data_IF_184761427968
#
_entry.id   IF_184761427968
#
_cell.length_a   1.000
_cell.length_b   1.000
_cell.length_c   1.000
_cell.angle_alpha   90.00
_cell.angle_beta   90.00
_cell.angle_gamma   90.00
#
_symmetry.space_group_name_H-M   'P 1'
#
loop_
_entity.id
_entity.type
_entity.pdbx_description
1 polymer ?
#
# COMPACT_ATOMS: atom_id res chain seq x y z
N UNK A 1 16.81 5.11 17.65
CA UNK A 1 15.37 5.98 17.08
C UNK A 1 15.37 6.54 15.37
N UNK A 2 16.37 6.73 15.15
CA UNK A 2 16.91 7.66 13.49
C UNK A 2 16.56 6.05 12.64
N UNK A 3 17.15 4.80 13.14
CA UNK A 3 17.02 3.92 12.39
C UNK A 3 15.74 3.18 11.91
N UNK A 4 14.74 3.20 12.63
CA UNK A 4 13.84 2.63 12.99
C UNK A 4 12.49 3.58 11.82
N UNK A 5 12.68 5.19 12.27
CA UNK A 5 12.46 6.24 10.97
C UNK A 5 12.82 5.88 9.64
N UNK A 6 14.03 5.65 9.51
CA UNK A 6 14.61 5.47 8.29
C UNK A 6 13.64 4.52 7.38
N UNK A 7 13.46 2.92 8.38
CA UNK A 7 12.80 2.37 7.82
C UNK A 7 11.27 2.02 7.58
N UNK A 8 10.95 2.76 8.73
CA UNK A 8 9.53 3.09 8.13
C UNK A 8 9.47 3.89 6.85
N UNK A 9 10.16 4.92 6.92
CA UNK A 9 10.30 6.04 5.24
C UNK A 9 10.29 5.06 4.26
N UNK A 10 11.16 4.02 4.10
CA UNK A 10 11.74 3.34 3.27
C UNK A 10 10.65 2.06 2.25
N UNK A 11 9.92 1.55 3.54
CA UNK A 11 8.96 1.48 3.53
C UNK A 11 7.70 1.87 2.88
N UNK A 12 7.31 2.64 3.70
CA UNK A 12 6.06 3.54 3.10
C UNK A 12 6.64 4.00 1.61
N UNK A 13 7.52 4.55 1.44
CA UNK A 13 7.73 4.58 -0.23
C UNK A 13 7.80 3.78 -1.03
N UNK A 14 8.60 2.66 -0.36
CA UNK A 14 8.38 1.63 -1.46
C UNK A 14 6.93 0.89 -1.51
N UNK A 15 6.24 0.75 -0.64
CA UNK A 15 4.63 0.25 -0.25
C UNK A 15 3.99 1.33 -2.15
N UNK A 16 4.02 2.48 -1.26
CA UNK A 16 3.33 3.93 -2.52
C UNK A 16 4.13 2.96 -3.76
N UNK A 17 5.13 3.52 -3.69
CA UNK A 17 5.99 3.01 -5.31
C UNK A 17 4.76 1.59 -5.94
N UNK A 18 5.05 0.42 -4.91
CA UNK A 18 4.45 -0.31 -5.68
C UNK A 18 3.05 -0.64 -5.80
N UNK A 19 1.92 -0.16 -4.92
CA UNK A 19 0.81 -0.03 -5.48
C UNK A 19 -0.08 1.10 -6.11
N UNK A 20 1.18 2.18 -6.76
CA UNK A 20 0.47 3.11 -7.94
C UNK A 20 0.94 2.53 -9.32
N UNK A 21 2.72 1.39 -9.26
CA UNK A 21 2.67 0.62 -10.27
C UNK A 21 2.13 -0.28 -10.26
N UNK A 22 1.25 -1.00 -9.83
CA UNK A 22 0.27 -1.92 -9.73
C UNK A 22 -1.03 -1.50 -10.06
N UNK A 23 -1.56 -0.35 -10.11
CA UNK A 23 -3.13 0.57 -10.59
C UNK A 23 -2.58 0.27 -11.88
N UNK A 24 -1.42 1.23 -12.20
CA UNK A 24 -1.30 1.39 -13.67
C UNK A 24 -1.15 0.09 -14.88
N UNK A 25 -0.72 -0.92 -14.10
CA UNK A 25 -0.39 -2.49 -14.64
C UNK A 25 -2.12 -2.65 -14.79
N UNK A 26 -3.05 -3.23 -13.33
CA UNK A 26 -4.04 -3.50 -13.82
C UNK A 26 -5.09 -2.46 -14.56
N UNK A 27 -4.99 -1.47 -14.79
CA UNK A 27 -5.76 -0.37 -15.54
C UNK A 27 -5.21 -0.79 -17.74
N UNK A 28 -4.28 -1.43 -17.77
CA UNK A 28 -3.94 -1.99 -18.92
C UNK A 28 -4.35 -3.53 -19.33
N UNK A 29 -4.58 -3.91 -18.39
CA UNK A 29 -5.66 -5.61 -17.77
C UNK A 29 -7.12 -6.14 -18.23
N UNK A 30 -7.76 -6.30 -19.13
CA UNK A 30 -9.24 -6.94 -19.15
C UNK A 30 -9.45 -7.58 -17.58
N UNK A 31 -8.95 -7.10 -16.81
CA UNK A 31 -9.34 -8.07 -15.59
C UNK A 31 -10.75 -7.70 -15.13
N UNK A 32 -11.49 -8.83 -14.93
CA UNK A 32 -13.01 -8.56 -14.34
C UNK A 32 -13.35 -8.08 -13.02
N UNK A 33 -12.36 -7.88 -11.88
CA UNK A 33 -12.08 -7.87 -10.66
C UNK A 33 -11.51 -6.35 -11.19
N UNK A 34 -11.22 -5.53 -12.03
CA UNK A 34 -9.75 -4.34 -12.01
C UNK A 34 -10.71 -3.22 -10.91
N UNK A 35 -11.77 -3.16 -11.08
CA UNK A 35 -12.70 -2.12 -10.32
C UNK A 35 -12.25 -2.00 -8.47
N UNK A 36 -12.59 -3.36 -8.36
CA UNK A 36 -12.13 -3.77 -7.04
C UNK A 36 -10.51 -3.88 -6.73
N UNK A 37 -10.02 -4.11 -7.12
CA UNK A 37 -8.78 -4.87 -6.91
C UNK A 37 -7.71 -2.86 -7.19
N UNK A 38 -8.25 -2.27 -7.75
CA UNK A 38 -8.29 -0.42 -7.90
C UNK A 38 -8.13 -0.02 -6.56
N UNK A 39 -10.00 -0.16 -6.66
CA UNK A 39 -9.92 0.58 -5.46
C UNK A 39 -9.65 0.37 -3.80
N UNK A 40 -9.65 -0.76 -3.75
CA UNK A 40 -8.66 -1.79 -2.88
C UNK A 40 -7.12 -1.21 -2.65
N UNK A 41 -6.34 -0.98 -3.60
CA UNK A 41 -5.13 -0.40 -3.68
C UNK A 41 -4.91 1.21 -3.53
N UNK A 42 -6.15 1.75 -3.89
CA UNK A 42 -6.33 3.21 -3.73
C UNK A 42 -6.54 3.62 -1.70
N UNK A 43 -7.35 3.04 -1.45
CA UNK A 43 -7.26 3.00 0.04
C UNK A 43 -6.21 2.37 0.68
N UNK A 44 -5.48 1.23 0.32
CA UNK A 44 -4.45 0.98 0.59
C UNK A 44 -3.41 2.41 1.20
N UNK A 45 -3.67 3.15 -0.49
CA UNK A 45 -2.62 4.04 -0.69
C UNK A 45 -2.66 5.37 0.42
N UNK A 46 -4.08 5.62 0.97
CA UNK A 46 -4.09 6.50 1.64
C UNK A 46 -3.79 6.77 3.08
N UNK A 47 -3.35 5.43 3.42
CA UNK A 47 -2.55 5.15 4.90
C UNK A 47 -1.41 5.71 4.89
N UNK A 48 -0.49 5.39 4.09
CA UNK A 48 0.84 5.81 3.82
C UNK A 48 1.11 7.33 3.59
N UNK A 49 0.18 7.88 2.48
CA UNK A 49 0.10 8.95 2.19
C UNK A 49 -0.59 9.93 2.85
N UNK A 50 -1.14 9.69 3.84
CA UNK A 50 -1.72 10.71 4.93
C UNK A 50 -0.86 10.90 6.47
N UNK A 51 0.03 9.67 6.78
CA UNK A 51 1.55 9.62 7.02
C UNK A 51 2.44 10.23 6.90
N UNK A 52 2.50 10.11 5.42
CA UNK A 52 3.39 11.05 4.77
C UNK A 52 3.67 12.61 4.78
N UNK A 53 1.80 12.86 4.91
CA UNK A 53 1.64 14.17 4.96
C UNK A 53 1.35 14.81 6.73
N UNK A 54 1.85 13.90 7.90
CA UNK A 54 1.33 14.22 8.73
C UNK A 54 0.03 14.60 9.27
N UNK A 55 -1.10 13.74 8.32
CA UNK A 55 -2.47 14.00 9.27
C UNK A 55 -2.37 13.06 10.47
N UNK A 56 -1.58 11.67 9.83
CA UNK A 56 -1.80 10.49 10.69
C UNK A 56 -0.25 9.86 11.84
N UNK A 57 -0.54 9.48 12.62
CA UNK A 57 0.93 9.29 13.53
C UNK A 57 0.91 7.76 13.15
N UNK A 58 2.07 7.71 12.67
CA UNK A 58 2.68 6.23 13.11
C UNK A 58 2.70 5.38 14.44
N UNK A 59 1.41 4.58 14.48
CA UNK A 59 0.86 3.79 15.97
C UNK A 59 1.84 2.55 15.38
N UNK A 60 1.93 1.40 16.54
CA UNK A 60 2.57 0.13 16.58
C UNK A 60 1.39 -0.71 15.76
N UNK A 61 0.07 -0.30 16.08
CA UNK A 61 -0.93 -1.05 15.11
C UNK A 61 -1.01 -1.06 13.61
N UNK A 62 -0.77 0.20 12.98
CA UNK A 62 -0.41 0.39 11.87
C UNK A 62 1.17 -0.41 11.01
N UNK A 63 2.27 -0.22 12.04
CA UNK A 63 3.21 -1.20 11.75
C UNK A 63 2.98 -2.69 11.32
N UNK A 64 2.15 -2.99 12.28
CA UNK A 64 1.42 -4.65 12.36
C UNK A 64 0.43 -4.93 11.26
N UNK A 65 -0.49 -3.91 11.26
CA UNK A 65 -1.98 -4.30 10.30
C UNK A 65 -1.42 -3.78 9.19
N UNK A 66 -0.34 -3.65 8.72
CA UNK A 66 -0.86 -2.11 7.60
C UNK A 66 0.63 -3.33 6.71
N UNK A 67 1.50 -3.62 7.13
CA UNK A 67 2.16 -5.13 6.05
C UNK A 67 1.01 -6.43 5.76
N UNK A 68 0.31 -6.52 6.84
CA UNK A 68 -0.36 -8.04 6.44
C UNK A 68 -1.36 -7.34 5.27
N UNK A 69 -2.20 -6.49 5.45
CA UNK A 69 -3.16 -5.62 4.60
C UNK A 69 -2.64 -5.82 3.60
N UNK A 70 -1.27 -5.11 3.05
CA UNK A 70 -0.47 -5.34 1.94
C UNK A 70 -0.35 -6.61 1.23
N UNK A 71 -0.24 -7.47 2.32
CA UNK A 71 0.08 -9.16 1.88
C UNK A 71 -0.69 -9.88 1.68
N UNK A 72 -1.79 -9.75 2.43
CA UNK A 72 -3.16 -10.24 1.51
C UNK A 72 -3.40 -9.71 0.28
N UNK A 73 -3.39 -8.24 0.35
CA UNK A 73 -3.96 -8.12 -1.41
C UNK A 73 -2.86 -8.39 -2.40
N UNK A 74 -1.83 -8.18 -2.39
CA UNK A 74 -0.48 -8.71 -2.90
C UNK A 74 -1.18 -10.38 -3.13
N UNK A 75 -1.53 -10.92 -2.17
CA UNK A 75 -2.05 -12.62 -2.80
C UNK A 75 -3.13 -12.55 -3.00
N UNK A 76 -4.32 -11.61 -3.01
CA UNK A 76 -5.28 -12.19 -3.53
C UNK A 76 -5.13 -11.61 -4.95
N UNK A 77 -4.27 -10.90 -5.21
CA UNK A 77 -4.39 -9.89 -7.08
C UNK A 77 -3.27 -11.08 -7.63
N UNK A 78 -2.60 -12.04 -6.99
CA UNK A 78 -0.97 -12.59 -7.29
C UNK A 78 -1.30 -13.05 -8.86
N UNK A 79 -2.60 -13.45 -9.36
CA UNK A 79 -3.22 -14.48 -10.30
C UNK A 79 -3.64 -13.74 -11.51
N UNK A 80 -3.72 -12.26 -10.82
CA UNK A 80 -4.53 -10.88 -11.63
C UNK A 80 -3.98 -10.32 -12.99
#
# INVERSE_FOLDING_TARGET
MILIRMLLLAFNAAVVTYLIYRILQIQKTTNPNKTWIILISILLLLLPTTMLMGFVRPTPVYLFLYPVAISLHLYLIRNS
#
